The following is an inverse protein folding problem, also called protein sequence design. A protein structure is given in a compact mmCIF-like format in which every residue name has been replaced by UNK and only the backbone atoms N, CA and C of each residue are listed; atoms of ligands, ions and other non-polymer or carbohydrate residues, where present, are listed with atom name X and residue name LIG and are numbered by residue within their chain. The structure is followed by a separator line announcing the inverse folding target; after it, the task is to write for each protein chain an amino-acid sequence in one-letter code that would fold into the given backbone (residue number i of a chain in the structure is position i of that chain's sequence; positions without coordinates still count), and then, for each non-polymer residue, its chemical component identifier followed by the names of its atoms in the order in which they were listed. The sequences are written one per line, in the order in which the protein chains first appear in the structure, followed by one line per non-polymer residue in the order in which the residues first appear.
data_IF_782015909636
#
_entry.id   IF_782015909636
#
_cell.length_a   1.000
_cell.length_b   1.000
_cell.length_c   1.000
_cell.angle_alpha   90.00
_cell.angle_beta   90.00
_cell.angle_gamma   90.00
#
_symmetry.space_group_name_H-M   'P 1'
#
loop_
_entity.id
_entity.type
_entity.pdbx_description
1 polymer ?
#
# COMPACT_ATOMS: atom_id res chain seq x y z
N UNK A 1 -25.88 -6.51 46.89
CA UNK A 1 -24.32 -7.88 46.43
C UNK A 1 -24.33 -7.26 45.03
N UNK A 2 -25.18 -7.76 43.93
CA UNK A 2 -24.56 -7.86 42.56
C UNK A 2 -24.14 -6.97 42.33
N UNK A 3 -24.58 -5.33 42.68
CA UNK A 3 -23.52 -4.16 41.47
C UNK A 3 -21.91 -4.48 42.45
N UNK A 4 -21.93 -4.95 43.89
CA UNK A 4 -20.26 -4.49 44.17
C UNK A 4 -19.87 -6.01 43.49
N UNK A 5 -20.20 -6.55 42.80
CA UNK A 5 -19.33 -8.21 42.32
C UNK A 5 -19.05 -7.46 41.01
N UNK A 6 -19.91 -6.53 40.20
CA UNK A 6 -19.92 -6.16 38.73
C UNK A 6 -18.70 -4.90 39.12
N UNK A 7 -19.04 -4.01 40.21
CA UNK A 7 -17.57 -3.01 40.41
C UNK A 7 -16.08 -3.91 40.90
N UNK A 8 -16.16 -4.63 41.60
CA UNK A 8 -15.20 -5.32 42.13
C UNK A 8 -14.49 -5.94 41.02
N UNK A 9 -15.07 -6.79 39.64
CA UNK A 9 -14.73 -7.46 38.88
C UNK A 9 -14.24 -6.43 37.90
N UNK A 10 -15.09 -4.87 37.88
CA UNK A 10 -14.13 -4.35 36.63
C UNK A 10 -13.09 -3.37 37.11
N UNK A 11 -13.39 -3.48 38.35
CA UNK A 11 -11.45 -2.72 38.90
C UNK A 11 -10.40 -3.83 38.79
N UNK A 12 -10.89 -5.02 38.91
CA UNK A 12 -9.63 -5.86 38.94
C UNK A 12 -9.36 -6.26 37.48
N UNK A 13 -10.09 -6.09 36.38
CA UNK A 13 -10.09 -6.19 35.28
C UNK A 13 -8.70 -4.89 34.50
N UNK A 14 -9.30 -3.85 35.10
CA UNK A 14 -8.48 -2.77 35.07
C UNK A 14 -6.95 -2.63 35.42
N UNK A 15 -7.00 -3.30 36.78
CA UNK A 15 -5.83 -3.30 37.39
C UNK A 15 -4.68 -4.02 36.85
N UNK A 16 -5.43 -5.40 35.95
CA UNK A 16 -4.56 -6.64 35.40
C UNK A 16 -4.35 -6.14 34.57
N UNK A 17 -4.84 -5.19 33.50
CA UNK A 17 -4.22 -5.07 31.95
C UNK A 17 -3.29 -3.57 32.51
N UNK A 18 -3.06 -3.05 33.69
CA UNK A 18 -2.41 -2.25 33.73
C UNK A 18 -0.70 -2.62 34.55
N UNK A 19 -1.06 -3.60 35.43
CA UNK A 19 0.24 -4.84 36.02
C UNK A 19 0.59 -5.30 34.69
N UNK A 20 -0.27 -5.82 33.46
CA UNK A 20 0.40 -6.54 32.41
C UNK A 20 1.07 -4.89 31.48
N UNK A 21 0.69 -4.23 31.21
CA UNK A 21 1.00 -2.89 31.09
C UNK A 21 2.95 -2.66 31.30
N UNK A 22 3.03 -2.32 32.40
CA UNK A 22 4.05 -2.66 32.96
C UNK A 22 4.90 -3.79 32.76
N UNK A 23 4.84 -4.70 32.86
CA UNK A 23 5.06 -5.92 32.38
C UNK A 23 5.73 -6.28 31.22
N UNK A 24 5.02 -5.84 29.86
CA UNK A 24 5.43 -6.05 28.76
C UNK A 24 6.16 -5.23 28.11
N UNK A 25 7.56 -5.54 27.61
CA UNK A 25 8.66 -4.65 26.19
C UNK A 25 7.82 -4.19 25.74
N UNK A 26 7.99 -2.65 25.26
CA UNK A 26 7.79 -1.87 24.73
C UNK A 26 8.21 -2.23 22.99
N UNK A 27 6.94 -2.11 22.38
CA UNK A 27 7.33 -1.88 20.77
C UNK A 27 7.56 -0.56 19.94
N UNK A 28 8.54 -0.78 19.53
CA UNK A 28 8.89 0.34 18.98
C UNK A 28 8.41 0.53 17.24
N UNK A 29 8.07 -0.32 16.75
CA UNK A 29 7.44 -0.54 15.65
C UNK A 29 5.54 -1.13 15.39
N UNK A 30 4.45 -0.52 15.04
CA UNK A 30 3.64 -1.55 14.20
C UNK A 30 3.88 -2.24 12.71
N UNK A 31 4.27 -2.97 12.56
CA UNK A 31 4.05 -3.76 11.27
C UNK A 31 2.29 -3.55 10.33
N UNK A 32 1.91 -3.95 11.56
CA UNK A 32 0.37 -4.36 10.89
C UNK A 32 -0.05 -2.73 10.67
N UNK A 33 0.36 -1.79 11.38
CA UNK A 33 -0.42 -0.06 11.38
C UNK A 33 0.91 0.80 10.37
N UNK A 34 1.85 0.31 9.64
CA UNK A 34 3.03 0.66 9.25
C UNK A 34 3.23 1.91 9.92
N UNK A 35 3.41 2.38 11.10
CA UNK A 35 4.36 3.09 12.13
C UNK A 35 4.67 2.53 13.02
N UNK A 36 5.85 3.93 13.69
CA UNK A 36 6.50 4.03 14.60
C UNK A 36 5.53 3.98 16.30
N UNK A 37 5.58 3.32 17.08
CA UNK A 37 4.31 3.55 18.44
C UNK A 37 5.27 4.44 19.29
N UNK A 38 4.36 5.05 20.29
CA UNK A 38 4.63 6.05 21.02
C UNK A 38 5.64 5.86 22.04
N UNK A 39 6.70 6.07 22.01
CA UNK A 39 7.54 6.00 23.11
C UNK A 39 6.92 6.65 24.62
N UNK A 40 7.47 5.76 25.48
CA UNK A 40 7.34 6.77 26.94
C UNK A 40 7.36 8.10 27.30
N UNK A 41 7.02 9.12 27.20
CA UNK A 41 6.51 10.57 27.05
C UNK A 41 8.24 11.14 28.30
N UNK A 42 8.62 12.09 28.15
CA UNK A 42 9.18 12.85 28.59
C UNK A 42 8.91 13.77 29.33
N UNK A 43 8.99 14.40 30.75
CA UNK A 43 8.37 15.34 31.40
C UNK A 43 8.58 16.99 30.78
N UNK A 44 7.42 17.21 30.15
CA UNK A 44 6.77 17.97 29.46
C UNK A 44 6.03 19.29 29.35
N UNK A 45 5.64 20.10 28.73
CA UNK A 45 4.26 20.39 28.83
C UNK A 45 3.21 19.75 28.13
N UNK A 46 4.31 18.74 27.27
CA UNK A 46 3.13 17.45 26.13
C UNK A 46 2.79 16.49 27.02
N UNK A 47 3.40 16.29 28.02
CA UNK A 47 3.39 15.10 29.11
C UNK A 47 1.72 13.93 28.93
N UNK A 48 1.22 14.64 29.15
CA UNK A 48 -0.29 13.80 29.49
C UNK A 48 -0.59 13.34 27.70
N UNK A 49 -1.11 14.16 26.67
CA UNK A 49 -1.20 13.62 25.62
C UNK A 49 -0.35 12.83 25.08
N UNK A 50 1.20 13.26 25.50
CA UNK A 50 2.33 11.86 24.75
C UNK A 50 1.98 10.58 25.64
N UNK A 51 1.35 10.70 26.60
CA UNK A 51 1.06 9.68 27.61
C UNK A 51 -0.25 8.74 27.41
N UNK A 52 -1.40 9.75 27.22
CA UNK A 52 -2.77 8.82 26.20
C UNK A 52 -1.95 8.31 25.26
N UNK A 53 -1.27 8.72 24.18
CA UNK A 53 -0.69 8.03 23.01
C UNK A 53 -0.34 6.70 22.97
N UNK A 54 0.88 6.85 24.24
CA UNK A 54 1.76 5.48 24.66
C UNK A 54 1.33 4.43 25.08
N UNK A 55 0.66 4.84 26.07
CA UNK A 55 -0.84 3.86 26.79
C UNK A 55 -1.61 3.16 26.06
N UNK A 56 -2.21 3.81 24.57
CA UNK A 56 -3.03 3.96 24.11
C UNK A 56 -2.10 2.68 22.34
N UNK A 57 -1.19 2.78 22.65
CA UNK A 57 -0.07 2.33 22.05
C UNK A 57 0.30 0.72 22.36
N UNK A 58 1.33 0.81 23.50
CA UNK A 58 1.88 -0.14 24.32
C UNK A 58 0.72 -0.67 25.16
N UNK A 59 -0.53 -0.72 24.70
CA UNK A 59 -1.51 -1.60 24.93
C UNK A 59 -1.49 -2.88 25.36
N UNK A 60 -1.65 -3.73 26.29
CA UNK A 60 -0.99 -5.48 26.09
C UNK A 60 -2.51 -5.85 25.49
N UNK A 61 -2.02 -6.96 24.57
CA UNK A 61 -2.47 -7.70 23.31
C UNK A 61 -3.39 -6.88 22.20
N UNK A 62 -2.83 -5.35 22.02
CA UNK A 62 -3.62 -4.45 20.99
C UNK A 62 -3.82 -5.09 20.03
N UNK A 63 -2.79 -5.83 19.12
CA UNK A 63 -2.83 -6.63 17.89
C UNK A 63 -4.15 -7.43 17.67
N UNK A 64 -4.07 -8.06 18.77
CA UNK A 64 -5.11 -8.83 19.34
C UNK A 64 -6.55 -8.82 19.07
N UNK A 65 -6.64 -7.43 19.94
CA UNK A 65 -8.22 -6.73 20.24
C UNK A 65 -8.54 -5.82 18.19
N UNK A 66 -7.69 -6.11 18.06
CA UNK A 66 -7.50 -4.92 16.48
C UNK A 66 -8.47 -5.92 15.92
N UNK A 67 -7.80 -7.36 15.99
CA UNK A 67 -7.78 -8.41 14.76
C UNK A 67 -9.68 -8.79 15.39
N UNK A 68 -9.67 -9.01 16.71
CA UNK A 68 -10.91 -9.73 17.18
C UNK A 68 -12.33 -8.34 16.84
N UNK A 69 -12.33 -7.06 16.98
CA UNK A 69 -12.33 -5.98 16.46
C UNK A 69 -12.83 -6.29 14.48
N UNK A 70 -11.67 -6.50 13.77
CA UNK A 70 -12.08 -6.26 12.62
C UNK A 70 -12.81 -7.46 12.30
N UNK A 71 -12.45 -9.00 13.01
CA UNK A 71 -12.98 -9.96 12.88
C UNK A 71 -14.65 -9.81 13.08
N UNK A 72 -14.58 -9.23 13.95
CA UNK A 72 -16.29 -8.89 14.32
C UNK A 72 -17.06 -8.07 13.64
N UNK A 73 -16.47 -7.51 13.16
CA UNK A 73 -17.25 -6.48 11.94
C UNK A 73 -17.26 -7.15 11.05
N UNK A 74 -16.38 -7.55 10.67
CA UNK A 74 -16.62 -7.99 9.03
C UNK A 74 -17.51 -9.44 9.15
N UNK A 75 -17.37 -10.51 10.01
CA UNK A 75 -17.80 -12.04 9.57
C UNK A 75 -19.02 -12.00 10.66
N UNK A 76 -19.19 -10.83 11.63
CA UNK A 76 -20.26 -11.31 12.85
C UNK A 76 -21.23 -10.20 11.93
N UNK A 77 -20.97 -8.97 12.23
CA UNK A 77 -21.92 -7.79 11.53
C UNK A 77 -22.33 -8.05 10.01
N UNK A 78 -21.31 -8.52 9.07
CA UNK A 78 -21.43 -8.14 7.76
C UNK A 78 -21.13 -6.55 7.35
N UNK A 79 -20.26 -6.25 7.90
CA UNK A 79 -19.46 -5.01 7.42
C UNK A 79 -18.14 -4.87 6.79
N UNK A 80 -18.81 -5.01 5.28
CA UNK A 80 -17.67 -5.27 4.67
C UNK A 80 -17.44 -3.73 4.23
N UNK A 81 -17.28 -2.77 4.87
CA UNK A 81 -16.65 -1.35 4.55
C UNK A 81 -16.49 -0.74 5.72
N UNK A 82 -15.31 -0.53 5.68
CA UNK A 82 -14.76 0.40 6.78
C UNK A 82 -13.82 1.33 6.61
N UNK A 83 -13.24 2.51 7.07
CA UNK A 83 -12.27 3.58 6.51
C UNK A 83 -12.58 3.49 5.22
N UNK A 84 -12.85 3.68 4.34
CA UNK A 84 -13.26 3.86 3.24
C UNK A 84 -12.42 2.80 2.46
N UNK A 85 -12.16 1.14 2.98
CA UNK A 85 -11.83 0.04 2.32
C UNK A 85 -12.86 -1.21 2.67
N UNK A 86 -13.05 -1.85 1.20
CA UNK A 86 -13.58 -2.41 0.83
C UNK A 86 -13.20 -3.61 1.50
N UNK A 87 -14.26 -4.84 1.78
CA UNK A 87 -13.49 -6.20 2.00
C UNK A 87 -14.07 -7.39 1.02
N UNK A 88 -13.54 -7.98 0.47
CA UNK A 88 -14.06 -9.16 -0.82
C UNK A 88 -13.04 -10.02 -0.84
N UNK A 89 -13.56 -11.25 -0.72
CA UNK A 89 -12.85 -12.59 -1.83
C UNK A 89 -11.55 -12.51 -1.16
N UNK A 90 -11.10 -11.89 -0.13
CA UNK A 90 -9.59 -11.80 0.37
C UNK A 90 -9.17 -11.11 0.40
N UNK A 91 -9.36 -10.35 -0.38
CA UNK A 91 -9.18 -9.05 -0.72
C UNK A 91 -9.50 -7.40 -0.12
N UNK A 92 -8.37 -6.66 0.40
CA UNK A 92 -8.77 -5.16 1.24
C UNK A 92 -9.08 -4.24 -0.23
N UNK A 93 -10.48 -3.49 -0.75
CA UNK A 93 -10.25 -2.53 -1.76
C UNK A 93 -10.61 -1.35 -1.44
N UNK A 94 -9.27 -0.15 -2.05
CA UNK A 94 -10.00 1.13 -1.67
C UNK A 94 -10.85 1.59 -2.51
N UNK A 95 -11.89 2.07 -2.00
CA UNK A 95 -12.72 2.67 -2.70
C UNK A 95 -12.67 4.19 -3.15
N UNK A 96 -12.60 4.22 -4.44
CA UNK A 96 -12.48 5.93 -4.54
C UNK A 96 -13.28 5.40 -6.04
N UNK A 97 -14.37 6.50 -5.76
CA UNK A 97 -15.58 6.53 -6.95
C UNK A 97 -15.61 7.61 -8.05
N UNK A 98 -14.59 8.77 -7.22
CA UNK A 98 -14.81 10.53 -8.14
C UNK A 98 -13.59 10.35 -9.18
N UNK A 99 -13.80 11.18 -9.89
CA UNK A 99 -12.81 11.96 -11.10
C UNK A 99 -12.42 12.81 -10.50
N UNK A 100 -10.92 13.27 -9.96
CA UNK A 100 -10.91 15.04 -10.02
C UNK A 100 -11.02 15.54 -11.19
N UNK A 101 -11.34 16.11 -11.89
CA UNK A 101 -11.24 17.06 -13.35
C UNK A 101 -9.92 17.89 -13.07
N UNK A 102 -10.00 18.63 -11.58
CA UNK A 102 -8.80 19.70 -11.38
C UNK A 102 -7.29 18.56 -11.85
N UNK A 103 -7.28 17.56 -10.68
CA UNK A 103 -6.25 17.09 -11.07
C UNK A 103 -5.80 16.13 -12.52
N UNK A 104 -6.55 15.89 -12.81
CA UNK A 104 -6.60 15.36 -14.59
C UNK A 104 -5.74 16.46 -15.40
N UNK A 105 -6.77 17.54 -15.16
CA UNK A 105 -6.63 19.06 -16.34
C UNK A 105 -5.11 19.66 -15.90
N UNK A 106 -4.72 19.50 -14.50
CA UNK A 106 -3.45 19.87 -14.15
C UNK A 106 -2.05 18.18 -14.82
N UNK A 107 -2.53 17.51 -14.92
CA UNK A 107 -1.78 16.82 -15.04
C UNK A 107 -1.24 16.70 -16.81
N UNK A 108 -2.21 16.85 -17.61
CA UNK A 108 -2.47 17.27 -19.38
C UNK A 108 -1.61 18.10 -19.23
N UNK A 109 -1.50 19.27 -18.48
CA UNK A 109 -0.77 20.50 -18.51
C UNK A 109 0.87 20.63 -18.50
N UNK A 110 0.86 19.88 -17.56
CA UNK A 110 1.92 19.15 -17.32
C UNK A 110 3.18 17.95 -17.74
N UNK A 111 1.85 17.03 -18.58
CA UNK A 111 2.44 16.19 -19.65
C UNK A 111 2.83 17.39 -20.79
N UNK A 112 1.94 17.95 -21.41
CA UNK A 112 2.38 19.03 -22.56
C UNK A 112 3.49 19.56 -22.32
N UNK A 113 3.98 20.64 -21.29
CA UNK A 113 4.59 21.22 -20.62
C UNK A 113 5.98 20.43 -20.86
N UNK A 114 6.31 19.25 -20.87
CA UNK A 114 7.21 18.00 -20.37
C UNK A 114 7.53 18.13 -22.01
N UNK A 115 6.61 17.86 -22.90
CA UNK A 115 6.31 17.51 -23.93
C UNK A 115 6.96 18.67 -25.39
N UNK A 116 6.24 19.81 -25.15
CA UNK A 116 6.49 21.01 -25.89
C UNK A 116 8.62 21.73 -25.35
N UNK A 117 8.54 20.87 -24.40
CA UNK A 117 9.96 21.40 -23.76
C UNK A 117 10.98 20.69 -23.62
N UNK A 118 10.29 19.31 -23.62
CA UNK A 118 12.14 18.40 -23.17
C UNK A 118 11.95 17.23 -24.50
N UNK A 119 10.76 16.87 -24.99
CA UNK A 119 10.84 15.93 -25.18
C UNK A 119 10.69 15.59 -26.79
N UNK A 120 10.64 16.75 -27.75
CA UNK A 120 10.55 17.19 -29.19
C UNK A 120 11.62 15.88 -29.66
N UNK A 121 10.71 15.60 -30.37
CA UNK A 121 11.28 14.36 -31.86
C UNK A 121 11.62 13.03 -30.82
N UNK A 122 10.85 12.62 -29.79
CA UNK A 122 10.67 11.42 -28.76
C UNK A 122 9.85 10.78 -29.20
N UNK A 123 9.39 9.09 -29.36
CA UNK A 123 8.51 8.52 -28.90
C UNK A 123 8.02 8.58 -27.65
N UNK A 124 7.14 9.16 -27.59
CA UNK A 124 6.47 9.06 -26.33
C UNK A 124 5.05 8.16 -26.12
N UNK A 125 5.16 7.71 -25.21
CA UNK A 125 4.22 6.41 -24.66
C UNK A 125 3.41 6.68 -23.32
N UNK A 126 2.09 6.64 -23.24
CA UNK A 126 1.18 6.94 -22.42
C UNK A 126 0.66 5.74 -22.03
N UNK A 127 0.60 5.46 -21.09
CA UNK A 127 -0.58 4.44 -20.10
C UNK A 127 -1.66 4.20 -18.94
N UNK A 128 -2.18 3.67 -18.18
CA UNK A 128 -2.69 3.94 -17.12
C UNK A 128 -2.58 2.70 -16.45
N UNK A 129 -2.31 2.79 -15.20
CA UNK A 129 -2.34 1.33 -14.85
C UNK A 129 -3.55 1.25 -13.78
N UNK A 130 -4.99 0.60 -14.20
CA UNK A 130 -6.16 0.41 -13.37
C UNK A 130 -5.63 -0.04 -12.28
N UNK A 131 -6.72 0.71 -10.93
CA UNK A 131 -6.36 0.28 -9.51
C UNK A 131 -7.34 -0.81 -9.64
N UNK A 132 -7.21 -2.01 -8.69
CA UNK A 132 -7.44 -3.30 -8.46
C UNK A 132 -8.98 -3.36 -8.64
N UNK A 133 -9.44 -2.48 -8.17
CA UNK A 133 -11.06 -2.22 -8.00
C UNK A 133 -11.62 -2.56 -9.13
N UNK A 134 -10.90 -2.20 -10.06
CA UNK A 134 -11.29 -2.15 -11.83
C UNK A 134 -11.84 -4.05 -12.07
N UNK A 135 -10.67 -4.61 -11.22
CA UNK A 135 -11.25 -6.45 -11.52
C UNK A 135 -12.16 -7.09 -10.45
N UNK A 136 -13.10 -6.22 -9.73
CA UNK A 136 -13.60 -6.27 -8.83
C UNK A 136 -15.10 -6.39 -9.60
N UNK A 137 -15.83 -7.61 -9.59
CA UNK A 137 -17.34 -7.86 -10.41
C UNK A 137 -18.37 -7.39 -9.32
N UNK A 138 -18.23 -7.08 -7.77
CA UNK A 138 -19.44 -6.25 -7.16
C UNK A 138 -19.26 -5.25 -7.41
N UNK A 139 -20.81 -4.85 -7.48
CA UNK A 139 -21.48 -3.56 -7.50
C UNK A 139 -21.08 -2.79 -6.02
N UNK A 140 -20.32 -2.10 -6.35
CA UNK A 140 -19.38 -1.11 -5.14
C UNK A 140 -19.07 -0.07 -5.72
N UNK A 141 -19.16 1.38 -6.01
CA UNK A 141 -18.47 2.70 -6.01
C UNK A 141 -17.53 2.22 -6.62
N UNK A 142 -16.91 2.42 -8.04
CA UNK A 142 -15.73 2.51 -8.50
C UNK A 142 -15.50 3.81 -9.51
N UNK A 143 -14.39 3.85 -9.43
CA UNK A 143 -14.03 4.83 -10.44
C UNK A 143 -14.48 4.77 -12.11
N UNK A 144 -15.36 5.43 -12.51
CA UNK A 144 -15.32 5.70 -14.18
C UNK A 144 -13.92 5.64 -14.91
N UNK A 145 -13.89 4.64 -14.88
CA UNK A 145 -12.32 4.16 -16.17
C UNK A 145 -12.60 4.79 -17.22
N UNK A 146 -13.71 4.41 -18.04
CA UNK A 146 -14.21 4.81 -19.26
C UNK A 146 -14.09 6.69 -19.42
N UNK A 147 -14.69 7.08 -18.65
CA UNK A 147 -14.77 8.17 -18.47
C UNK A 147 -13.28 9.39 -18.33
N UNK A 148 -12.53 8.62 -17.37
CA UNK A 148 -10.85 9.26 -16.89
C UNK A 148 -10.55 8.58 -18.34
N UNK A 149 -10.12 7.25 -19.38
CA UNK A 149 -9.55 7.23 -20.43
C UNK A 149 -9.99 7.94 -21.70
N UNK A 150 -11.34 7.99 -21.47
CA UNK A 150 -11.53 8.94 -22.39
C UNK A 150 -11.12 10.49 -22.29
N UNK A 151 -11.09 11.46 -21.11
CA UNK A 151 -10.71 12.55 -20.78
C UNK A 151 -9.06 12.46 -21.10
N UNK A 152 -8.66 11.27 -20.94
CA UNK A 152 -7.01 11.27 -21.43
C UNK A 152 -6.69 11.13 -22.54
N UNK A 153 -7.23 10.26 -23.30
CA UNK A 153 -7.11 9.91 -24.78
C UNK A 153 -7.39 11.16 -25.82
N UNK A 154 -8.32 11.63 -25.42
CA UNK A 154 -8.82 13.00 -26.07
C UNK A 154 -8.01 14.69 -25.89
N UNK A 155 -7.38 14.66 -24.76
CA UNK A 155 -6.71 15.41 -24.33
C UNK A 155 -5.22 15.79 -24.10
N UNK A 156 -4.85 14.38 -24.49
CA UNK A 156 -3.46 14.17 -24.57
C UNK A 156 -2.47 14.82 -25.87
N UNK A 157 -1.36 15.23 -26.08
CA UNK A 157 -0.63 16.14 -27.47
C UNK A 157 -0.76 14.03 -28.69
N UNK A 158 -0.87 14.66 -29.61
CA UNK A 158 -1.19 13.72 -30.95
C UNK A 158 0.08 12.58 -31.26
N UNK A 159 0.75 13.48 -30.86
CA UNK A 159 2.45 12.45 -30.83
C UNK A 159 2.41 11.67 -29.62
N UNK A 160 1.18 11.53 -28.63
CA UNK A 160 1.64 10.25 -27.45
C UNK A 160 0.88 8.72 -27.94
N UNK A 161 1.72 8.18 -28.06
CA UNK A 161 0.82 6.69 -28.08
C UNK A 161 0.02 6.38 -26.69
N UNK A 162 -0.75 5.89 -26.97
CA UNK A 162 -1.53 5.09 -25.46
C UNK A 162 -1.48 3.75 -25.49
N UNK A 163 -1.19 3.19 -24.59
CA UNK A 163 -0.74 1.89 -24.39
C UNK A 163 -1.78 1.31 -23.12
N UNK A 164 -2.85 0.37 -23.52
CA UNK A 164 -3.78 -0.36 -23.05
C UNK A 164 -2.85 -1.03 -21.91
N UNK A 165 -3.12 -1.38 -20.44
CA UNK A 165 -2.87 -2.09 -19.49
C UNK A 165 -3.57 -3.22 -18.96
N UNK A 166 -5.09 -2.53 -19.13
CA UNK A 166 -5.95 -3.38 -18.72
C UNK A 166 -6.64 -4.87 -18.80
N UNK A 167 -6.21 -5.18 -19.98
CA UNK A 167 -6.56 -6.70 -20.11
C UNK A 167 -5.05 -7.57 -20.01
N UNK A 168 -4.04 -6.85 -19.87
CA UNK A 168 -2.58 -7.65 -19.16
C UNK A 168 -2.73 -8.18 -18.24
N UNK A 169 -3.91 -7.66 -17.04
CA UNK A 169 -3.79 -7.44 -15.58
C UNK A 169 -4.89 -8.16 -15.32
N UNK A 170 -4.86 -9.22 -14.09
CA UNK A 170 -5.68 -9.38 -13.41
C UNK A 170 -6.07 -9.23 -11.66
N UNK A 171 -7.05 -9.46 -10.77
CA UNK A 171 -7.27 -9.09 -9.44
C UNK A 171 -6.18 -9.86 -8.92
N UNK A 172 -5.29 -11.29 -9.30
CA UNK A 172 -4.93 -11.93 -9.26
C UNK A 172 -3.29 -11.46 -9.05
N UNK A 173 -3.23 -9.91 -9.88
CA UNK A 173 -1.73 -9.40 -10.14
C UNK A 173 -1.71 -8.67 -9.10
N UNK A 174 -2.34 -8.10 -8.13
CA UNK A 174 -2.54 -7.41 -7.30
C UNK A 174 -2.40 -8.27 -5.69
N UNK A 175 -1.42 -7.60 -4.52
CA UNK A 175 -1.73 -7.84 -3.23
C UNK A 175 -3.25 -8.03 -2.52
N UNK A 176 -3.21 -8.64 -1.86
CA UNK A 176 -4.50 -8.75 -0.80
C UNK A 176 -4.33 -8.05 -0.26
N UNK A 177 -3.83 -7.15 0.60
CA UNK A 177 -3.97 -6.18 1.60
C UNK A 177 -2.82 -5.15 1.42
N UNK A 178 -2.85 -4.67 0.36
CA UNK A 178 -1.79 -3.45 -0.59
C UNK A 178 -2.52 -2.72 -1.40
N UNK A 179 -2.45 -1.84 -2.18
CA UNK A 179 -3.11 -1.05 -3.66
C UNK A 179 -1.95 -1.49 -4.69
N UNK A 180 -0.74 -2.06 -4.23
CA UNK A 180 -0.42 -2.04 -5.73
C UNK A 180 -0.24 -3.51 -6.29
N UNK A 181 0.57 -3.52 -7.32
CA UNK A 181 1.01 -4.85 -8.24
C UNK A 181 1.76 -5.58 -7.56
N UNK A 182 1.65 -7.20 -8.12
CA UNK A 182 2.88 -8.22 -7.49
C UNK A 182 3.83 -7.70 -8.68
N UNK A 183 4.96 -7.77 -8.50
CA UNK A 183 6.21 -7.72 -9.67
C UNK A 183 6.24 -9.01 -10.25
N UNK A 184 6.35 -10.14 -9.57
CA UNK A 184 6.72 -11.36 -10.21
C UNK A 184 4.94 -11.97 -11.84
N UNK A 185 4.18 -11.13 -11.39
CA UNK A 185 2.66 -10.99 -12.08
C UNK A 185 3.05 -10.06 -12.99
N UNK A 186 4.18 -9.32 -13.67
CA UNK A 186 3.78 -8.18 -14.59
C UNK A 186 4.69 -8.44 -16.16
N UNK A 187 4.99 -9.84 -16.20
CA UNK A 187 5.17 -10.17 -17.08
C UNK A 187 4.99 -10.00 -18.49
N UNK A 188 3.28 -10.12 -18.47
CA UNK A 188 2.08 -9.90 -19.76
C UNK A 188 2.24 -8.13 -20.14
N UNK A 189 2.59 -7.02 -18.62
CA UNK A 189 2.46 -5.89 -19.03
C UNK A 189 3.84 -5.47 -19.61
N UNK A 190 5.04 -6.39 -19.13
CA UNK A 190 6.63 -6.00 -20.07
C UNK A 190 6.39 -6.68 -21.20
N UNK A 191 5.78 -7.68 -21.62
CA UNK A 191 5.28 -7.61 -23.02
C UNK A 191 4.65 -7.29 -23.87
N UNK A 192 3.52 -5.98 -23.55
CA UNK A 192 2.16 -5.50 -24.05
C UNK A 192 3.88 -4.20 -24.44
N UNK A 193 4.34 -3.64 -23.45
CA UNK A 193 5.16 -2.54 -23.48
C UNK A 193 6.01 -2.53 -24.55
N UNK A 194 7.12 -3.94 -24.60
CA UNK A 194 7.98 -4.29 -25.35
C UNK A 194 7.47 -4.52 -26.50
N UNK A 195 6.42 -4.50 -27.52
CA UNK A 195 5.26 -4.95 -28.18
C UNK A 195 5.45 -3.37 -29.26
N UNK A 196 4.37 -2.82 -28.01
CA UNK A 196 3.92 -1.62 -28.50
C UNK A 196 5.13 -0.51 -28.91
N UNK A 197 6.66 -0.86 -28.02
CA UNK A 197 7.69 0.43 -28.28
C UNK A 197 8.84 -0.53 -29.21
N UNK A 198 8.38 -1.53 -30.10
CA UNK A 198 9.09 -2.43 -30.95
C UNK A 198 10.65 -2.37 -30.22
N UNK A 199 10.35 -3.15 -29.27
CA UNK A 199 11.90 -3.28 -28.43
C UNK A 199 12.06 -5.05 -28.42
N UNK A 200 12.89 -5.89 -29.11
CA UNK A 200 13.75 -6.92 -29.10
C UNK A 200 12.53 -7.01 -27.29
N UNK A 201 12.61 -8.75 -27.26
CA UNK A 201 11.64 -9.29 -26.68
C UNK A 201 13.02 -9.96 -25.98
N UNK A 202 13.11 -10.09 -24.57
CA UNK A 202 14.31 -10.49 -24.05
C UNK A 202 13.77 -10.99 -22.57
N UNK A 203 14.34 -12.54 -22.95
CA UNK A 203 13.56 -13.58 -21.90
C UNK A 203 14.67 -13.56 -20.96
N UNK A 204 14.63 -12.82 -19.72
CA UNK A 204 15.99 -13.32 -18.91
C UNK A 204 15.35 -13.63 -17.40
N UNK A 205 16.01 -14.87 -17.64
CA UNK A 205 15.42 -16.13 -16.30
C UNK A 205 16.07 -15.36 -15.20
N UNK A 206 14.79 -15.36 -14.10
CA UNK A 206 15.03 -14.19 -12.62
C UNK A 206 15.09 -15.66 -11.97
N UNK A 207 15.33 -15.15 -10.83
CA UNK A 207 15.24 -15.88 -9.58
C UNK A 207 14.51 -15.16 -8.48
N UNK A 208 13.19 -15.87 -7.92
CA UNK A 208 12.40 -15.29 -7.46
C UNK A 208 12.93 -15.58 -5.69
N UNK A 209 12.35 -14.50 -5.03
CA UNK A 209 13.10 -14.03 -3.44
C UNK A 209 12.01 -13.45 -3.15
N UNK A 210 11.77 -14.05 -2.17
CA UNK A 210 10.13 -13.93 -1.13
C UNK A 210 10.61 -13.65 0.36
N UNK A 211 9.38 -12.62 0.90
CA UNK A 211 9.79 -12.03 2.36
C UNK A 211 8.27 -11.85 2.99
N UNK A 212 8.13 -12.77 3.79
CA UNK A 212 6.82 -12.86 4.87
C UNK A 212 7.10 -12.57 6.16
N UNK A 213 6.00 -11.96 7.00
CA UNK A 213 4.68 -11.17 6.45
C UNK A 213 4.83 -10.38 5.89
N UNK A 214 4.12 -10.08 4.45
CA UNK A 214 3.97 -8.68 4.30
C UNK A 214 2.36 -7.84 4.61
N UNK A 215 1.80 -6.85 5.79
CA UNK A 215 1.18 -6.06 5.84
C UNK A 215 1.06 -4.91 5.00
N UNK A 216 -0.16 -4.60 3.82
CA UNK A 216 0.01 -3.83 2.97
C UNK A 216 -0.62 -2.58 3.67
N UNK A 217 -0.73 -1.13 2.71
CA UNK A 217 -1.15 -0.12 3.50
C UNK A 217 -2.54 -0.12 3.69
N UNK A 218 -3.46 -0.91 3.52
CA UNK A 218 -5.08 -1.33 3.33
C UNK A 218 -5.18 -2.00 4.93
N UNK A 219 -4.39 -2.80 4.73
CA UNK A 219 -4.49 -3.79 6.10
C UNK A 219 -4.69 -2.74 7.37
N UNK A 220 -3.68 -1.44 7.81
CA UNK A 220 -3.48 -0.73 8.85
C UNK A 220 -4.45 -0.12 8.77
N UNK A 221 -5.60 0.30 8.11
CA UNK A 221 -6.72 0.85 8.47
C UNK A 221 -8.15 -0.15 9.34
N UNK A 222 -7.84 -1.54 8.27
CA UNK A 222 -9.58 -2.26 8.99
C UNK A 222 -8.81 -3.27 9.75
N UNK A 223 -7.68 -3.55 9.97
CA UNK A 223 -6.78 -4.86 10.82
C UNK A 223 -8.16 -6.12 10.68
N UNK A 224 -8.22 -6.67 9.34
CA UNK A 224 -9.24 -7.46 8.82
C UNK A 224 -8.62 -8.88 9.25
N UNK A 225 -8.99 -9.58 9.12
CA UNK A 225 -8.73 -11.10 9.24
C UNK A 225 -8.29 -11.67 7.99
N UNK A 226 -8.17 -11.50 7.03
CA UNK A 226 -7.07 -11.40 5.98
C UNK A 226 -6.12 -11.59 6.33
N UNK A 227 -5.31 -12.63 5.45
CA UNK A 227 -3.94 -13.22 6.11
C UNK A 227 -2.79 -12.13 5.23
N UNK A 228 -1.68 -11.98 5.98
CA UNK A 228 -0.53 -11.45 5.62
C UNK A 228 -0.24 -11.81 3.59
N UNK A 229 0.03 -10.97 2.55
CA UNK A 229 0.95 -11.05 1.70
C UNK A 229 2.10 -11.79 2.12
N UNK A 230 2.12 -11.86 0.43
CA UNK A 230 4.17 -12.56 0.31
C UNK A 230 4.74 -11.13 -0.55
N UNK A 231 5.50 -10.32 -0.39
CA UNK A 231 6.85 -9.83 -1.23
C UNK A 231 7.43 -10.93 -1.74
N UNK A 232 7.09 -10.78 -2.67
CA UNK A 232 8.38 -11.51 -4.28
C UNK A 232 8.95 -10.63 -5.13
N UNK A 233 10.41 -10.47 -4.65
CA UNK A 233 11.02 -9.47 -5.56
C UNK A 233 12.15 -10.22 -6.55
N UNK A 234 12.43 -10.31 -7.80
CA UNK A 234 12.67 -10.75 -9.01
C UNK A 234 14.02 -10.44 -9.05
N UNK A 235 15.09 -11.11 -9.08
CA UNK A 235 17.06 -10.94 -9.28
C UNK A 235 17.39 -11.56 -10.57
N UNK A 236 18.16 -11.03 -11.03
CA UNK A 236 18.71 -11.78 -12.63
C UNK A 236 20.59 -10.67 -12.18
N UNK A 237 21.19 -11.47 -13.03
CA UNK A 237 22.49 -10.85 -13.23
C UNK A 237 23.09 -9.39 -13.17
N UNK A 238 21.77 -8.60 -14.37
CA UNK A 238 21.33 -7.53 -14.91
C UNK A 238 20.37 -6.79 -13.76
N UNK A 239 19.78 -7.21 -13.09
CA UNK A 239 18.97 -6.28 -12.26
C UNK A 239 19.97 -6.18 -10.98
N UNK A 240 21.38 -7.38 -10.68
CA UNK A 240 21.87 -6.94 -9.26
C UNK A 240 23.17 -6.12 -9.55
N UNK A 241 23.52 -6.39 -10.91
CA UNK A 241 24.66 -4.46 -11.74
C UNK A 241 23.74 -3.63 -11.51
N UNK A 242 22.54 -3.21 -11.69
CA UNK A 242 21.84 -2.36 -12.21
C UNK A 242 21.88 -1.48 -10.60
N UNK A 243 22.36 0.20 -10.81
CA UNK A 243 22.33 0.66 -9.85
C UNK A 243 21.20 1.90 -9.82
N UNK A 244 20.80 2.46 -8.42
CA UNK A 244 20.06 3.85 -8.69
C UNK A 244 20.70 5.25 -8.29
N UNK A 245 20.67 5.79 -8.91
CA UNK A 245 21.31 7.50 -8.55
C UNK A 245 20.36 8.16 -7.80
N UNK A 246 20.05 8.20 -6.84
CA UNK A 246 19.63 9.12 -5.75
C UNK A 246 20.08 10.36 -6.07
N UNK A 247 19.10 11.46 -7.01
CA UNK A 247 19.34 12.65 -7.43
C UNK A 247 19.29 14.15 -6.07
N UNK A 248 18.35 13.58 -5.30
CA UNK A 248 18.35 14.64 -4.24
C UNK A 248 19.51 14.23 -2.88
N UNK A 249 19.80 13.00 -2.81
CA UNK A 249 20.78 12.88 -1.77
C UNK A 249 22.12 12.40 -2.32
N UNK A 250 22.47 12.35 -3.80
CA UNK A 250 23.49 12.21 -4.29
C UNK A 250 24.51 10.90 -4.17
N UNK A 251 23.34 10.16 -4.29
CA UNK A 251 23.91 8.36 -3.74
C UNK A 251 23.33 7.79 -4.46
N UNK A 252 24.31 6.75 -4.39
CA UNK A 252 23.93 5.50 -5.97
C UNK A 252 23.53 4.35 -4.51
N UNK A 253 22.75 3.64 -4.63
CA UNK A 253 22.24 2.50 -3.63
C UNK A 253 21.27 1.50 -4.76
N UNK A 254 21.14 0.27 -4.29
CA UNK A 254 21.28 -0.99 -5.13
C UNK A 254 19.49 -0.84 -5.72
N UNK A 255 18.92 -1.55 -6.62
CA UNK A 255 18.09 -1.93 -7.11
C UNK A 255 16.98 -2.16 -5.92
N UNK A 256 17.26 -3.16 -4.92
CA UNK A 256 16.44 -4.05 -3.93
C UNK A 256 17.12 -3.07 -2.96
N UNK A 257 16.62 -2.11 -2.28
CA UNK A 257 17.52 -1.85 -0.66
C UNK A 257 16.20 -2.95 0.36
N UNK A 258 17.33 -3.41 0.40
CA UNK A 258 16.51 -5.20 1.70
C UNK A 258 16.52 -4.60 2.89
N UNK A 259 17.05 -3.53 3.10
CA UNK A 259 16.59 -3.09 4.79
C UNK A 259 15.46 -2.45 5.26
N UNK A 260 14.74 -2.47 3.75
CA UNK A 260 13.76 -1.81 3.84
C UNK A 260 12.42 -2.97 4.15
N UNK A 261 12.93 -4.32 4.18
CA UNK A 261 11.90 -5.34 4.22
C UNK A 261 11.85 -5.75 5.96
N UNK A 262 12.56 -4.84 6.81
CA UNK A 262 12.76 -5.32 8.13
C UNK A 262 12.01 -3.81 8.50
N UNK A 263 11.55 -2.78 7.91
CA UNK A 263 11.21 -1.32 8.18
C UNK A 263 9.79 -0.95 8.57
N UNK A 264 8.94 -0.07 8.83
CA UNK A 264 7.76 0.39 8.36
C UNK A 264 7.19 -0.11 7.55
N UNK A 265 7.40 -0.14 6.05
CA UNK A 265 6.91 -0.25 5.02
C UNK A 265 8.04 -1.20 4.33
N UNK A 266 7.35 -2.77 4.35
CA UNK A 266 8.29 -3.86 3.82
C UNK A 266 8.67 -3.42 2.03
N UNK A 267 7.25 -2.32 1.51
CA UNK A 267 7.31 -2.47 0.17
C UNK A 267 7.88 -1.35 -0.80
N UNK A 268 8.74 -0.74 0.44
CA UNK A 268 9.96 0.34 0.00
C UNK A 268 11.03 -0.48 -0.57
N UNK A 269 11.28 -1.78 -0.58
CA UNK A 269 12.22 -2.73 -1.34
C UNK A 269 12.57 -2.22 -2.45
N UNK A 270 10.97 -1.79 -3.56
CA UNK A 270 10.86 -1.51 -4.44
C UNK A 270 11.41 -0.51 -5.26
N UNK A 271 11.95 0.29 -4.76
CA UNK A 271 12.50 1.88 -4.54
C UNK A 271 11.24 2.94 -4.04
N UNK A 272 10.57 2.35 -3.30
CA UNK A 272 9.36 3.79 -2.88
C UNK A 272 9.44 4.27 -1.46
N UNK A 273 10.62 4.33 -0.98
CA UNK A 273 10.99 4.39 0.33
C UNK A 273 10.52 5.92 0.05
N UNK A 274 9.97 6.43 1.35
CA UNK A 274 8.99 7.43 2.15
C UNK A 274 10.28 8.53 2.50
N UNK A 275 11.37 8.57 2.17
CA UNK A 275 12.65 9.20 2.62
C UNK A 275 12.66 10.62 1.25
N UNK A 276 11.34 10.62 0.98
CA UNK A 276 11.10 12.34 0.20
C UNK A 276 10.74 13.34 1.07
#
# INVERSE_FOLDING_TARGET
MKNKIITYSFISFLLLFMILGIGFKDKEISYQERRKLAAFPEANSSFFTNLDSYLSDQFPFRDSFRKIKGYTSNIVFRQKLSHNVFTSDNYLFQLDSSINDKSVTHLLDKIKYIDDTYLTNQNIYFSMIPDKNYYLDEQVPKLDYNRLESLLKNNLPSNIDWIDLKDTLSLDSYYYTDIHWKQEKLEPVVRRLQNKMNLASTNFPTVKNEYYPFYGALYSRVASSINADTITYLTNPSISDAVVYNYEKKEIQPVYNKNYLNNVDSYDIFLSGADF
#
